data_IF_941225332466
#
_entry.id   IF_941225332466
#
_cell.length_a   1.000
_cell.length_b   1.000
_cell.length_c   1.000
_cell.angle_alpha   90.00
_cell.angle_beta   90.00
_cell.angle_gamma   90.00
#
_symmetry.space_group_name_H-M   'P 1'
#
loop_
_entity.id
_entity.type
_entity.pdbx_description
1 polymer ?
#
# COMPACT_ATOMS: atom_id res chain seq x y z
N UNK A 1 19.62 -12.22 -17.25
CA UNK A 1 17.90 -11.38 -17.03
C UNK A 1 18.66 -10.36 -15.83
N UNK A 2 18.59 -9.47 -16.05
CA UNK A 2 19.38 -8.02 -14.74
C UNK A 2 18.02 -8.05 -14.22
N UNK A 3 17.78 -8.61 -12.97
CA UNK A 3 17.38 -7.83 -11.76
C UNK A 3 17.52 -7.50 -10.56
N UNK A 4 18.32 -6.45 -10.89
CA UNK A 4 19.00 -5.59 -10.16
C UNK A 4 18.17 -4.71 -9.36
N UNK A 5 17.55 -4.52 -8.33
CA UNK A 5 17.07 -3.36 -8.06
C UNK A 5 17.92 -2.18 -7.31
N UNK A 6 18.09 -1.42 -8.14
CA UNK A 6 18.78 -0.43 -8.03
C UNK A 6 18.47 0.93 -8.39
N UNK A 7 17.91 2.36 -7.39
CA UNK A 7 17.21 3.31 -7.85
C UNK A 7 18.21 4.20 -8.00
N UNK A 8 18.08 5.04 -9.17
CA UNK A 8 18.68 6.50 -9.50
C UNK A 8 18.80 7.58 -8.37
N UNK A 9 18.17 7.70 -7.12
CA UNK A 9 18.03 8.43 -6.06
C UNK A 9 18.51 7.56 -5.14
N UNK A 10 19.17 7.57 -3.94
CA UNK A 10 19.92 7.20 -2.82
C UNK A 10 18.73 6.88 -2.14
N UNK A 11 18.70 5.56 -0.89
CA UNK A 11 17.93 5.98 0.18
C UNK A 11 18.53 6.82 1.42
N UNK A 12 17.56 7.68 1.75
CA UNK A 12 17.48 8.59 2.81
C UNK A 12 17.85 8.10 4.33
N UNK A 13 16.92 6.67 4.51
CA UNK A 13 16.87 6.63 6.11
C UNK A 13 17.61 5.00 6.07
N UNK A 14 17.95 4.14 7.18
CA UNK A 14 18.75 3.09 7.17
C UNK A 14 18.01 2.27 6.26
N UNK A 15 18.99 1.28 5.21
CA UNK A 15 17.94 -0.29 4.58
C UNK A 15 18.37 -0.69 5.49
N UNK A 16 17.04 -1.65 5.61
CA UNK A 16 16.56 -2.74 6.68
C UNK A 16 16.71 -3.81 5.43
N UNK A 17 16.33 -3.93 4.22
CA UNK A 17 16.35 -4.43 3.34
C UNK A 17 16.08 -4.02 2.02
N UNK A 18 17.07 -4.24 1.13
CA UNK A 18 17.26 -3.78 -0.30
C UNK A 18 16.38 -4.39 -1.29
N UNK A 19 15.76 -5.34 -1.30
CA UNK A 19 15.09 -6.22 -2.39
C UNK A 19 14.01 -7.30 -1.20
N UNK A 20 13.10 -6.77 -0.53
CA UNK A 20 13.00 -7.22 0.23
C UNK A 20 11.35 -8.03 0.05
N UNK A 21 11.20 -10.27 -0.09
CA UNK A 21 10.27 -10.32 -0.48
C UNK A 21 8.93 -10.25 -0.20
N UNK A 22 7.81 -10.52 -1.26
CA UNK A 22 6.16 -9.62 -1.32
C UNK A 22 5.96 -10.48 0.17
N UNK A 23 5.69 -11.55 0.70
CA UNK A 23 5.60 -12.02 2.28
C UNK A 23 6.17 -10.89 3.51
N UNK A 24 6.98 -10.66 3.30
CA UNK A 24 8.25 -9.50 4.22
C UNK A 24 7.15 -8.46 4.11
N UNK A 25 7.20 -7.98 3.01
CA UNK A 25 6.54 -6.35 2.72
C UNK A 25 5.15 -6.24 3.47
N UNK A 26 4.44 -7.20 2.81
CA UNK A 26 2.67 -7.17 3.35
C UNK A 26 2.93 -7.42 4.83
N UNK A 27 3.77 -8.20 5.46
CA UNK A 27 3.81 -8.84 7.23
C UNK A 27 4.40 -7.62 7.78
N UNK A 28 4.46 -6.06 6.92
CA UNK A 28 5.68 -5.07 7.73
C UNK A 28 4.64 -4.11 7.32
N UNK A 29 2.96 -4.36 7.42
CA UNK A 29 2.45 -3.08 7.30
C UNK A 29 1.76 -2.90 8.85
N UNK A 30 2.48 -1.49 9.22
CA UNK A 30 1.95 -0.96 10.24
C UNK A 30 0.58 -0.57 10.20
N UNK A 31 -0.46 -0.06 11.61
CA UNK A 31 -1.68 0.47 11.53
C UNK A 31 -1.83 1.59 10.43
N UNK A 32 -0.93 2.24 10.45
CA UNK A 32 -1.28 3.80 9.25
C UNK A 32 -1.42 2.56 8.10
N UNK A 33 -1.25 2.09 7.73
CA UNK A 33 -0.66 0.99 6.55
C UNK A 33 -2.36 0.73 6.29
N UNK A 34 -2.49 -0.41 7.21
CA UNK A 34 -4.05 -0.72 6.81
C UNK A 34 -5.15 0.74 6.82
N UNK A 35 -4.79 1.34 8.05
CA UNK A 35 -5.62 2.86 7.62
C UNK A 35 -5.84 3.32 6.17
N UNK A 36 -5.03 3.40 5.82
CA UNK A 36 -4.93 3.71 4.28
C UNK A 36 -5.35 2.71 3.41
N UNK A 37 -5.46 1.57 3.34
CA UNK A 37 -5.70 0.59 2.78
C UNK A 37 -7.57 0.57 2.82
N UNK A 38 -7.65 0.58 4.11
CA UNK A 38 -9.70 0.87 4.64
C UNK A 38 -10.23 2.17 4.15
N UNK A 39 -9.38 3.23 3.90
CA UNK A 39 -9.99 4.49 4.17
C UNK A 39 -10.45 4.43 2.54
N UNK A 40 -9.40 4.32 1.62
CA UNK A 40 -9.04 3.82 -0.01
C UNK A 40 -9.82 3.32 -0.24
N UNK A 41 -10.44 2.51 0.51
CA UNK A 41 -11.53 1.27 0.28
C UNK A 41 -12.62 1.77 -0.15
N UNK A 42 -12.97 2.34 1.06
CA UNK A 42 -14.31 2.78 2.05
C UNK A 42 -14.85 4.51 0.86
N UNK A 43 -14.12 4.66 0.86
CA UNK A 43 -14.64 6.19 0.02
C UNK A 43 -14.29 5.56 -1.72
N UNK A 44 -13.60 4.44 -2.15
CA UNK A 44 -13.90 3.95 -3.18
C UNK A 44 -15.45 3.43 -3.63
N UNK A 45 -15.96 2.13 -2.68
CA UNK A 45 -17.19 2.03 -2.39
C UNK A 45 -18.04 3.22 -2.51
N UNK A 46 -18.12 3.86 -1.73
CA UNK A 46 -18.98 5.39 -1.38
C UNK A 46 -18.93 5.66 -2.63
N UNK A 47 -18.13 6.56 -3.45
CA UNK A 47 -17.81 6.88 -4.82
C UNK A 47 -18.78 5.95 -6.11
N UNK A 48 -18.51 4.57 -5.49
CA UNK A 48 -19.19 3.68 -6.57
C UNK A 48 -20.34 3.52 -6.17
N UNK A 49 -21.20 3.32 -5.19
CA UNK A 49 -22.28 3.43 -4.94
C UNK A 49 -23.04 4.57 -5.38
N UNK A 50 -22.74 5.75 -5.27
CA UNK A 50 -23.62 6.96 -5.23
C UNK A 50 -23.29 7.05 -6.84
N UNK A 51 -22.03 7.04 -7.44
CA UNK A 51 -22.12 7.12 -9.13
C UNK A 51 -23.09 5.84 -9.67
N UNK A 52 -23.40 5.13 -8.57
CA UNK A 52 -24.65 3.75 -9.51
C UNK A 52 -26.16 4.58 -9.40
N UNK A 53 -26.31 5.43 -8.25
CA UNK A 53 -27.67 5.89 -8.25
C UNK A 53 -28.41 6.17 -9.67
N UNK A 54 -27.80 7.18 -10.35
CA UNK A 54 -28.22 7.46 -11.59
C UNK A 54 -28.72 6.60 -12.66
N UNK A 55 -27.54 5.54 -12.84
CA UNK A 55 -27.72 4.87 -14.39
C UNK A 55 -28.92 3.32 -13.30
N UNK A 56 -29.22 3.67 -12.08
CA UNK A 56 -29.76 2.48 -11.71
C UNK A 56 -28.91 1.31 -11.40
N UNK A 57 -27.33 1.04 -11.14
CA UNK A 57 -26.88 0.21 -11.13
C UNK A 57 -25.72 0.11 -9.85
N UNK A 58 -26.39 0.93 -8.69
CA UNK A 58 -26.33 0.85 -7.92
C UNK A 58 -25.07 -0.15 -6.41
N UNK A 59 -25.51 -1.29 -6.39
CA UNK A 59 -25.10 -2.69 -6.25
C UNK A 59 -23.65 -2.68 -6.93
N UNK A 60 -23.83 -3.22 -8.61
CA UNK A 60 -22.61 -3.24 -9.71
C UNK A 60 -21.60 -2.13 -9.38
N UNK A 61 -21.87 -0.91 -9.44
CA UNK A 61 -21.06 0.38 -9.49
C UNK A 61 -20.22 0.41 -8.16
N UNK A 62 -20.91 -0.35 -6.86
CA UNK A 62 -20.60 0.11 -5.30
C UNK A 62 -19.34 -1.59 -5.40
N UNK A 63 -20.06 -2.99 -6.26
CA UNK A 63 -18.70 -3.78 -5.92
C UNK A 63 -17.23 -3.46 -6.79
N UNK A 64 -17.81 -2.77 -7.66
CA UNK A 64 -16.61 -2.51 -9.31
C UNK A 64 -16.30 -1.50 -8.32
N UNK A 65 -16.15 -0.63 -7.34
CA UNK A 65 -15.90 0.45 -6.52
C UNK A 65 -14.90 -0.06 -5.48
N UNK A 66 -15.44 -0.94 -4.79
CA UNK A 66 -15.04 -1.64 -3.95
C UNK A 66 -13.80 -2.49 -4.08
N UNK A 67 -13.64 -3.40 -5.24
CA UNK A 67 -12.51 -4.11 -6.18
C UNK A 67 -11.82 -2.25 -6.14
N UNK A 68 -11.51 -1.89 -7.17
CA UNK A 68 -10.63 -0.70 -7.33
C UNK A 68 -10.22 -0.14 -6.18
N UNK A 69 -10.93 0.21 -5.30
CA UNK A 69 -10.34 0.91 -4.10
C UNK A 69 -9.32 -0.23 -2.92
N UNK A 70 -9.52 -1.55 -2.89
CA UNK A 70 -8.78 -2.68 -2.39
C UNK A 70 -7.87 -2.39 -2.98
N UNK A 71 -7.62 -2.93 -4.20
CA UNK A 71 -6.82 -2.97 -5.42
C UNK A 71 -5.93 -2.12 -5.14
N UNK A 72 -6.05 -0.63 -5.42
CA UNK A 72 -5.60 0.52 -5.24
C UNK A 72 -4.98 1.05 -3.33
N UNK A 73 -5.62 0.67 -2.68
CA UNK A 73 -4.90 0.70 -1.41
C UNK A 73 -4.60 -0.46 -0.66
N UNK A 74 -4.53 -1.97 -1.39
CA UNK A 74 -3.20 -2.36 -1.10
C UNK A 74 -1.79 -2.23 -1.88
N UNK A 75 -1.93 -1.78 -3.22
CA UNK A 75 -0.55 -0.54 -3.80
C UNK A 75 -0.39 -0.06 -2.73
N UNK A 76 -0.86 0.97 -2.62
CA UNK A 76 -0.26 2.16 -1.76
C UNK A 76 0.13 1.43 -0.02
N UNK A 77 -0.77 0.63 0.39
CA UNK A 77 0.21 0.10 1.67
C UNK A 77 1.32 -0.46 1.38
N UNK A 78 0.92 -1.40 0.37
CA UNK A 78 2.37 -2.24 -0.41
C UNK A 78 3.36 -1.42 -0.49
N UNK A 79 3.76 -0.36 -1.24
CA UNK A 79 4.96 0.97 -1.87
C UNK A 79 4.79 1.53 -0.31
N UNK A 80 3.84 1.63 0.54
CA UNK A 80 4.77 2.21 1.98
C UNK A 80 5.52 1.91 3.03
N UNK A 81 5.08 0.42 2.56
CA UNK A 81 5.87 -0.50 3.49
C UNK A 81 7.50 -1.09 2.88
N UNK A 82 7.26 -1.00 1.79
CA UNK A 82 8.36 -1.66 0.88
C UNK A 82 9.40 -0.51 1.05
N UNK A 83 8.86 0.98 0.87
CA UNK A 83 9.61 1.85 0.96
C UNK A 83 10.31 2.50 1.89
N UNK A 84 9.98 2.36 3.70
CA UNK A 84 10.19 2.20 4.87
C UNK A 84 11.44 0.92 4.94
N UNK A 85 11.04 -0.17 4.06
CA UNK A 85 11.66 -1.22 4.40
C UNK A 85 13.41 -1.02 3.40
N UNK A 86 12.96 -0.80 2.61
CA UNK A 86 14.22 -0.08 1.84
C UNK A 86 14.90 1.45 1.70
N UNK A 87 14.17 1.72 2.87
CA UNK A 87 15.05 3.27 3.33
C UNK A 87 14.75 4.36 2.48
N UNK A 88 13.57 4.17 1.62
CA UNK A 88 13.21 5.26 0.87
C UNK A 88 12.35 6.61 1.65
N UNK A 89 11.38 5.82 2.81
CA UNK A 89 10.69 6.54 3.76
C UNK A 89 11.24 6.20 5.32
N UNK A 90 10.97 7.24 5.87
CA UNK A 90 11.46 7.58 7.53
C UNK A 90 10.72 5.96 7.69
N UNK A 91 11.41 4.78 8.58
CA UNK A 91 11.24 3.82 9.33
C UNK A 91 12.16 3.48 10.67
N UNK A 92 11.93 4.44 11.68
CA UNK A 92 12.73 4.28 13.02
C UNK A 92 11.76 3.36 13.79
N UNK A 93 10.44 2.67 13.32
CA UNK A 93 10.16 1.60 14.28
C UNK A 93 10.19 0.53 13.78
N UNK A 94 10.27 0.56 12.15
CA UNK A 94 10.42 -1.07 11.36
C UNK A 94 12.54 -1.32 12.18
N UNK A 95 13.84 0.10 12.04
CA UNK A 95 14.71 0.16 12.09
C UNK A 95 14.55 -0.70 13.96
N UNK A 96 13.93 -0.27 14.66
CA UNK A 96 13.69 -0.49 16.56
C UNK A 96 13.33 -2.03 16.09
N UNK A 97 12.50 -3.10 15.14
CA UNK A 97 12.20 -4.19 15.40
C UNK A 97 13.31 -4.82 14.89
N UNK A 98 14.05 -4.79 13.45
CA UNK A 98 15.02 -5.20 13.23
C UNK A 98 16.36 -5.33 13.46
N UNK A 99 16.66 -3.81 14.18
CA UNK A 99 18.15 -4.23 14.72
C UNK A 99 18.32 -4.25 16.14
N UNK A 100 17.53 -4.86 16.26
CA UNK A 100 17.59 -5.74 18.13
C UNK A 100 18.50 -6.64 17.72
#
# INVERSE_FOLDING_TARGET
MNTDITASAKPEYPVIDRNPPFTKTVANFNTLDYLRLTTISGISVTVGYLSGIKPGIRGPSMVTGGLIGVMGGFMYAYQNSAGRLMGFFPNDGEVARYKK
#
